data_IF_511162993303
#
_entry.id   IF_511162993303
#
_cell.length_a   1.000
_cell.length_b   1.000
_cell.length_c   1.000
_cell.angle_alpha   90.00
_cell.angle_beta   90.00
_cell.angle_gamma   90.00
#
_symmetry.space_group_name_H-M   'P 1'
#
loop_
_entity.id
_entity.type
_entity.pdbx_description
1 polymer ?
#
# COMPACT_ATOMS: atom_id res chain seq x y z
N UNK A 1 22.70 -6.39 -2.55
CA UNK A 1 21.61 -6.97 -2.34
C UNK A 1 21.47 -6.14 -0.74
N UNK A 2 20.69 -5.24 -0.52
CA UNK A 2 20.81 -4.27 0.69
C UNK A 2 19.14 -4.43 0.99
N UNK A 3 18.52 -5.20 1.53
CA UNK A 3 17.39 -5.82 1.88
C UNK A 3 17.39 -6.05 3.48
N UNK A 4 18.14 -6.25 4.60
CA UNK A 4 17.71 -6.41 5.76
C UNK A 4 17.28 -5.57 6.67
N UNK A 5 17.80 -3.95 6.27
CA UNK A 5 16.68 -3.06 6.90
C UNK A 5 15.96 -2.71 6.75
N UNK A 6 14.82 -3.08 5.67
CA UNK A 6 13.44 -2.90 5.99
C UNK A 6 12.81 -3.45 6.28
N UNK A 7 13.16 -5.06 6.77
CA UNK A 7 12.46 -6.11 8.02
C UNK A 7 12.68 -5.32 9.36
N UNK A 8 14.15 -4.52 9.59
CA UNK A 8 14.14 -3.78 10.80
C UNK A 8 13.08 -2.78 11.27
N UNK A 9 13.26 -1.97 9.70
CA UNK A 9 11.98 -1.12 9.68
C UNK A 9 10.54 -1.41 10.24
N UNK A 10 10.33 -2.39 9.08
CA UNK A 10 8.91 -2.57 9.44
C UNK A 10 9.11 -3.21 10.58
N UNK A 11 9.08 -3.74 11.55
CA UNK A 11 9.28 -4.27 12.85
C UNK A 11 8.94 -3.57 13.87
N UNK A 12 9.98 -2.30 13.40
CA UNK A 12 9.77 -1.01 14.34
C UNK A 12 8.22 -0.41 13.95
N UNK A 13 8.39 -0.51 12.92
CA UNK A 13 7.26 0.27 12.27
C UNK A 13 5.59 -0.57 13.31
N UNK A 14 5.59 -1.37 13.43
CA UNK A 14 4.91 -2.95 13.76
C UNK A 14 4.49 -2.57 14.93
N UNK A 15 5.78 -2.34 15.83
CA UNK A 15 5.68 -2.01 17.56
C UNK A 15 5.23 -1.33 17.52
N UNK A 16 5.77 -0.02 16.78
CA UNK A 16 5.47 1.67 17.21
C UNK A 16 3.95 1.65 17.07
N UNK A 17 3.41 1.64 15.67
CA UNK A 17 2.16 2.01 15.35
C UNK A 17 1.23 0.94 16.27
N UNK A 18 1.77 0.26 17.11
CA UNK A 18 0.48 -0.81 17.75
C UNK A 18 1.03 0.11 19.09
N UNK A 19 1.39 1.18 19.73
CA UNK A 19 1.82 1.33 21.01
C UNK A 19 0.29 2.15 21.22
N UNK A 20 -0.41 2.46 22.14
CA UNK A 20 -1.35 3.38 22.54
C UNK A 20 -0.85 4.37 22.63
N UNK A 21 -0.69 5.38 21.56
CA UNK A 21 -0.38 6.49 21.24
C UNK A 21 -1.70 7.84 21.75
N UNK A 22 -0.91 8.28 23.25
CA UNK A 22 -1.37 9.80 23.09
C UNK A 22 -2.44 10.75 22.27
N UNK A 23 -1.10 10.91 21.21
CA UNK A 23 -1.25 11.75 20.45
C UNK A 23 -1.02 11.49 19.14
N UNK A 24 -1.82 11.56 18.40
CA UNK A 24 -1.70 10.80 17.05
C UNK A 24 -1.02 11.69 16.05
N UNK A 25 -0.67 13.11 16.41
CA UNK A 25 -0.38 13.94 15.48
C UNK A 25 1.07 13.68 15.95
N UNK A 26 1.61 13.07 16.77
CA UNK A 26 3.44 12.81 16.22
C UNK A 26 3.96 11.40 15.98
N UNK A 27 3.09 10.92 15.60
CA UNK A 27 3.96 9.60 15.04
C UNK A 27 4.67 9.45 14.06
N UNK A 28 5.15 10.19 12.85
CA UNK A 28 5.88 10.45 11.90
C UNK A 28 7.07 11.43 12.52
N UNK A 29 6.39 12.53 14.05
CA UNK A 29 7.60 12.95 14.12
C UNK A 29 8.42 12.34 15.35
N UNK A 30 7.62 11.24 16.33
CA UNK A 30 8.39 10.42 16.74
C UNK A 30 9.15 8.90 16.23
N UNK A 31 8.60 9.32 14.65
CA UNK A 31 9.89 8.07 14.40
C UNK A 31 11.05 8.77 13.85
N UNK A 32 10.86 10.42 13.14
CA UNK A 32 11.78 11.04 12.70
C UNK A 32 13.24 11.08 12.96
N UNK A 33 13.64 10.66 14.01
CA UNK A 33 15.50 10.20 14.44
C UNK A 33 15.76 8.90 14.36
N UNK A 34 14.65 8.25 14.63
CA UNK A 34 15.24 6.86 13.89
C UNK A 34 15.16 6.55 12.53
N UNK A 35 14.21 7.50 12.01
CA UNK A 35 14.22 7.53 10.42
C UNK A 35 15.68 8.50 9.66
N UNK A 36 15.75 9.19 10.63
CA UNK A 36 17.12 10.25 10.05
C UNK A 36 18.43 8.99 9.88
N UNK A 37 18.45 8.58 11.51
CA UNK A 37 19.46 7.17 11.36
C UNK A 37 19.46 6.24 10.09
N UNK A 38 18.32 5.79 9.94
CA UNK A 38 18.38 4.66 9.21
C UNK A 38 18.86 5.61 7.29
N UNK A 39 18.11 6.40 7.04
CA UNK A 39 18.54 7.44 5.84
C UNK A 39 19.60 7.22 5.37
N UNK A 40 20.87 7.74 6.81
CA UNK A 40 22.26 8.08 6.64
C UNK A 40 23.06 6.83 6.54
N UNK A 41 22.40 5.85 7.21
CA UNK A 41 23.30 4.54 6.99
C UNK A 41 22.90 3.58 6.31
N UNK A 42 21.35 3.88 5.19
CA UNK A 42 21.52 2.70 4.27
C UNK A 42 21.10 3.57 3.05
N UNK A 43 21.50 4.87 3.23
CA UNK A 43 21.82 5.77 1.82
C UNK A 43 20.42 5.80 1.09
N UNK A 44 19.23 5.78 1.53
CA UNK A 44 17.70 5.80 0.90
C UNK A 44 17.21 7.08 1.52
N UNK A 45 16.46 6.84 0.99
CA UNK A 45 15.28 8.58 1.41
C UNK A 45 13.76 8.18 1.82
N UNK A 46 13.79 8.51 2.82
CA UNK A 46 12.64 8.45 3.76
C UNK A 46 11.35 9.38 3.17
N UNK A 47 10.02 8.44 2.88
CA UNK A 47 8.98 9.16 2.56
C UNK A 47 7.83 8.83 3.37
N UNK A 48 7.54 9.63 4.80
CA UNK A 48 6.44 10.03 5.21
C UNK A 48 6.21 8.46 5.67
N UNK A 49 7.20 7.78 6.34
CA UNK A 49 6.87 6.26 6.99
C UNK A 49 7.64 5.01 5.80
N UNK A 50 7.63 5.22 4.64
CA UNK A 50 8.62 4.33 3.67
C UNK A 50 9.85 4.57 3.39
N UNK A 51 10.32 3.60 2.43
CA UNK A 51 11.19 3.86 2.10
C UNK A 51 11.50 4.26 0.60
N UNK A 52 12.36 4.74 0.04
CA UNK A 52 12.34 5.18 -1.74
C UNK A 52 12.81 4.11 -2.48
N UNK A 53 13.73 3.33 -1.58
CA UNK A 53 14.23 2.05 -2.81
C UNK A 53 13.38 0.98 -2.70
N UNK A 54 12.32 0.57 -2.12
CA UNK A 54 11.45 -0.40 -1.87
C UNK A 54 9.63 0.05 -1.79
N UNK A 55 9.63 1.35 -2.56
CA UNK A 55 8.56 1.18 -1.99
C UNK A 55 7.18 0.95 -2.59
N UNK A 56 7.87 -0.34 -4.07
CA UNK A 56 6.83 -0.63 -4.32
C UNK A 56 6.61 -1.89 -3.30
N UNK A 57 7.29 -2.24 -2.70
CA UNK A 57 7.06 -3.18 -0.85
C UNK A 57 6.84 -2.47 -0.21
N UNK A 58 6.92 -1.30 0.37
CA UNK A 58 6.56 -0.62 1.69
C UNK A 58 5.04 0.08 1.50
N UNK A 59 4.79 -0.20 0.02
CA UNK A 59 3.05 0.23 -0.05
C UNK A 59 2.10 -1.01 0.29
N UNK A 60 2.99 -2.34 0.46
CA UNK A 60 2.07 -3.16 0.97
C UNK A 60 1.73 -3.36 2.31
N UNK A 61 1.70 -2.55 3.07
CA UNK A 61 1.41 -2.58 4.70
C UNK A 61 -0.18 -2.61 4.77
N UNK A 62 -0.26 -3.28 5.69
CA UNK A 62 -2.22 -3.46 5.71
C UNK A 62 -1.82 -3.11 7.40
N UNK A 63 -3.58 -2.81 7.54
CA UNK A 63 -4.31 -3.02 8.56
C UNK A 63 -5.23 -4.55 9.36
N UNK A 64 -5.39 -4.38 10.49
CA UNK A 64 -6.25 -5.44 10.75
C UNK A 64 -8.09 -4.95 10.57
N UNK A 65 -8.60 -3.86 9.98
CA UNK A 65 -9.16 -3.41 9.84
C UNK A 65 -10.46 -4.24 9.51
N UNK A 66 -10.29 -5.37 8.37
CA UNK A 66 -10.85 -6.28 7.75
C UNK A 66 -11.31 -7.60 8.96
N UNK A 67 -10.53 -7.69 10.18
CA UNK A 67 -10.27 -8.72 11.18
C UNK A 67 -11.15 -8.42 12.07
N UNK A 68 -12.02 -6.47 12.10
CA UNK A 68 -12.78 -6.36 13.38
C UNK A 68 -12.39 -5.49 13.61
N UNK A 69 -10.91 -5.59 13.63
CA UNK A 69 -10.27 -4.18 14.72
C UNK A 69 -10.97 -2.58 14.27
N UNK A 70 -11.10 -1.72 15.14
CA UNK A 70 -11.77 -0.11 14.64
C UNK A 70 -10.34 0.41 14.63
N UNK A 71 -10.58 0.75 13.24
CA UNK A 71 -9.42 1.52 12.27
C UNK A 71 -9.61 2.66 11.35
N UNK A 72 -9.19 3.78 11.95
CA UNK A 72 -9.62 5.07 11.32
C UNK A 72 -8.64 5.85 10.58
N UNK A 73 -9.07 6.85 9.86
CA UNK A 73 -7.91 7.98 9.20
C UNK A 73 -7.83 8.66 10.70
N UNK A 74 -6.35 8.77 10.86
CA UNK A 74 -5.77 9.73 11.56
C UNK A 74 -6.58 11.14 11.28
N UNK A 75 -6.48 12.01 12.74
CA UNK A 75 -6.77 13.87 12.81
C UNK A 75 -5.46 14.48 11.95
N UNK A 76 -4.86 13.86 12.26
CA UNK A 76 -3.39 14.75 11.69
C UNK A 76 -2.76 14.30 10.63
N UNK A 77 -2.50 14.86 9.83
CA UNK A 77 -1.92 14.69 8.56
C UNK A 77 -0.99 13.83 8.16
N UNK A 78 -1.38 12.86 7.03
CA UNK A 78 -0.04 11.83 6.70
C UNK A 78 -0.94 11.50 5.06
N UNK A 79 -0.33 11.16 4.10
CA UNK A 79 -0.57 10.61 3.10
C UNK A 79 -1.26 9.22 2.83
N UNK A 80 -2.62 9.03 2.54
CA UNK A 80 -3.03 7.78 2.37
C UNK A 80 -2.48 6.64 2.22
N UNK A 81 -1.12 6.85 1.50
CA UNK A 81 -0.32 5.73 1.21
C UNK A 81 0.69 5.40 2.03
N UNK A 82 0.49 6.53 3.15
CA UNK A 82 1.66 6.18 4.39
C UNK A 82 0.92 5.09 5.38
N UNK A 83 1.72 4.48 6.35
CA UNK A 83 1.16 3.75 7.66
C UNK A 83 0.20 4.55 8.38
N UNK A 84 1.24 5.55 8.13
CA UNK A 84 0.95 6.68 9.45
C UNK A 84 -0.71 7.30 9.35
N UNK A 85 -0.81 7.43 8.20
CA UNK A 85 -3.02 7.64 8.20
C UNK A 85 -3.51 7.01 8.80
N UNK A 86 -3.25 6.21 9.59
CA UNK A 86 -4.40 5.27 9.86
C UNK A 86 -3.52 4.75 11.30
N UNK A 87 -4.78 4.76 12.34
CA UNK A 87 -5.00 4.94 13.73
C UNK A 87 -5.78 3.73 14.50
N UNK A 88 -5.44 3.09 15.31
CA UNK A 88 -6.88 2.36 16.45
C UNK A 88 -6.64 0.73 16.17
N UNK A 89 -6.38 0.19 14.87
CA UNK A 89 -5.62 -1.11 14.75
C UNK A 89 -4.51 -1.70 14.80
N UNK A 90 -4.05 -2.88 14.33
CA UNK A 90 -2.56 -3.20 13.63
C UNK A 90 -2.30 -3.07 12.97
N UNK A 91 -1.37 -2.47 12.77
CA UNK A 91 -0.12 -2.41 11.54
C UNK A 91 0.64 -3.24 11.52
N UNK A 92 1.24 -3.75 10.01
CA UNK A 92 1.71 -4.55 9.48
C UNK A 92 2.59 -3.65 8.20
N UNK A 93 3.99 -3.47 8.26
CA UNK A 93 4.62 -3.18 7.22
C UNK A 93 5.54 -4.52 7.23
N UNK A 94 5.36 -5.51 6.34
CA UNK A 94 6.37 -6.35 5.69
C UNK A 94 6.46 -6.80 4.60
N UNK A 95 8.17 -6.72 4.34
CA UNK A 95 7.95 -7.08 3.19
C UNK A 95 7.49 -8.39 2.32
N UNK A 96 6.77 -8.36 1.47
CA UNK A 96 6.66 -9.55 0.32
C UNK A 96 7.77 -10.67 0.43
N UNK A 97 7.91 -11.22 0.78
CA UNK A 97 8.73 -12.76 0.67
C UNK A 97 7.76 -13.79 -0.09
N UNK A 98 8.71 -14.50 -0.99
CA UNK A 98 8.36 -16.17 -1.40
C UNK A 98 8.83 -17.02 -0.13
N UNK A 99 7.83 -18.37 0.01
CA UNK A 99 8.16 -19.28 1.13
C UNK A 99 9.67 -20.10 0.67
N UNK A 100 10.15 -19.44 -0.63
CA UNK A 100 11.60 -20.14 -1.17
C UNK A 100 12.09 -18.81 -1.36
N UNK A 101 12.23 -17.73 -0.62
CA UNK A 101 13.34 -16.86 -0.89
C UNK A 101 13.75 -16.03 -2.12
N UNK A 102 12.52 -15.75 -2.68
CA UNK A 102 12.58 -15.32 -4.26
C UNK A 102 12.21 -13.23 -3.35
N UNK A 103 13.13 -12.53 -3.97
CA UNK A 103 12.57 -11.28 -4.23
C UNK A 103 11.88 -10.63 -4.77
N UNK A 104 10.59 -9.77 -4.14
CA UNK A 104 9.81 -9.30 -4.63
C UNK A 104 10.29 -8.30 -5.98
N UNK A 105 9.58 -8.88 -7.16
CA UNK A 105 9.95 -7.45 -8.53
C UNK A 105 8.75 -6.65 -8.71
N UNK A 106 9.54 -5.23 -8.28
CA UNK A 106 8.95 -4.04 -8.66
C UNK A 106 7.93 -4.32 -10.28
N UNK A 107 6.36 -3.98 -9.93
CA UNK A 107 5.85 -3.45 -10.85
C UNK A 107 5.19 -2.15 -11.03
N UNK A 108 5.55 -1.02 -10.91
CA UNK A 108 5.54 0.34 -10.44
C UNK A 108 7.03 0.88 -10.36
N UNK A 109 6.95 2.14 -11.21
CA UNK A 109 8.20 3.06 -11.20
C UNK A 109 7.96 3.95 -10.23
N UNK A 110 8.78 4.38 -9.38
CA UNK A 110 8.76 5.63 -8.85
C UNK A 110 9.33 7.22 -9.34
N UNK A 111 8.33 8.09 -9.91
CA UNK A 111 8.68 9.00 -10.87
C UNK A 111 9.23 10.35 -10.48
N UNK A 112 8.44 10.81 -8.91
CA UNK A 112 8.85 11.68 -8.69
C UNK A 112 8.21 11.57 -7.06
N UNK A 113 8.89 11.96 -5.85
CA UNK A 113 8.10 11.91 -4.47
C UNK A 113 8.14 13.67 -4.31
N UNK A 114 6.85 14.58 -3.89
CA UNK A 114 6.98 15.38 -3.29
C UNK A 114 6.23 15.87 -1.92
N UNK A 115 7.23 15.70 -1.41
CA UNK A 115 7.18 16.13 0.19
C UNK A 115 7.17 17.49 0.78
N UNK A 116 6.23 17.81 1.56
CA UNK A 116 6.48 19.21 1.84
C UNK A 116 6.46 19.17 3.43
N UNK A 117 7.02 19.15 4.42
CA UNK A 117 7.18 19.51 6.00
C UNK A 117 6.41 20.84 6.15
N UNK A 118 5.33 20.80 7.38
CA UNK A 118 4.94 21.83 8.49
C UNK A 118 5.96 22.71 9.43
N UNK A 119 6.81 24.03 9.66
CA UNK A 119 6.28 24.28 8.46
C UNK A 119 7.42 24.28 7.43
N UNK A 120 6.95 24.93 6.49
CA UNK A 120 7.17 24.67 4.82
C UNK A 120 9.00 24.92 4.87
N UNK A 121 9.77 23.82 4.14
CA UNK A 121 11.06 24.00 4.03
C UNK A 121 11.99 23.59 5.54
N UNK A 122 11.07 23.13 6.43
CA UNK A 122 11.60 22.39 7.12
C UNK A 122 12.43 21.06 7.26
N UNK A 123 11.89 20.13 8.68
CA UNK A 123 11.92 18.75 8.30
C UNK A 123 11.07 17.86 7.64
N UNK A 124 11.51 17.16 6.86
CA UNK A 124 10.66 16.46 5.65
C UNK A 124 10.48 14.75 6.36
N UNK A 125 11.05 13.95 7.53
CA UNK A 125 11.08 13.20 8.21
C UNK A 125 10.22 13.65 9.07
N UNK A 126 9.51 14.45 9.78
CA UNK A 126 8.69 14.59 11.11
C UNK A 126 7.01 14.82 10.25
N UNK A 127 6.46 16.08 11.02
CA UNK A 127 4.77 16.78 10.30
C UNK A 127 5.20 17.32 9.04
N UNK A 128 4.29 17.20 8.73
CA UNK A 128 4.00 17.29 7.02
C UNK A 128 2.96 17.97 6.60
N UNK A 129 2.77 18.76 5.91
CA UNK A 129 1.61 19.62 5.37
C UNK A 129 1.27 18.78 3.92
N UNK A 130 1.81 18.35 3.14
CA UNK A 130 1.67 17.58 2.01
C UNK A 130 2.67 16.86 1.66
N UNK A 131 1.76 15.52 1.24
CA UNK A 131 3.08 14.16 0.32
C UNK A 131 2.31 13.36 -0.32
N UNK A 132 3.32 13.55 -1.72
CA UNK A 132 2.75 13.32 -3.03
C UNK A 132 3.65 12.09 -3.46
N UNK A 133 2.70 11.13 -4.23
CA UNK A 133 4.08 10.25 -5.02
C UNK A 133 3.56 10.35 -6.18
N UNK A 134 4.12 10.54 -7.40
CA UNK A 134 4.11 10.52 -8.70
C UNK A 134 4.74 8.82 -8.89
N UNK A 135 3.74 8.00 -8.97
CA UNK A 135 4.02 6.57 -10.01
C UNK A 135 3.88 6.16 -11.39
N UNK A 136 4.57 5.87 -12.00
CA UNK A 136 3.99 5.16 -13.41
C UNK A 136 3.72 3.46 -12.95
N UNK A 137 2.58 3.31 -13.19
CA UNK A 137 1.78 1.89 -13.02
C UNK A 137 0.89 1.57 -14.11
N UNK A 138 0.61 0.17 -13.91
CA UNK A 138 -0.38 -0.39 -15.10
C UNK A 138 -1.84 -0.23 -14.68
N UNK A 139 -3.10 0.47 -14.92
CA UNK A 139 -4.01 0.40 -14.13
C UNK A 139 -4.67 -0.82 -14.43
N UNK A 140 -5.50 -1.05 -13.52
CA UNK A 140 -6.61 -2.13 -13.25
C UNK A 140 -7.80 -1.63 -12.95
N UNK A 141 -9.17 -2.01 -12.80
CA UNK A 141 -10.52 -1.88 -12.69
C UNK A 141 -11.06 -3.32 -11.78
N UNK A 142 -11.20 -2.92 -10.30
CA UNK A 142 -11.89 -3.97 -9.63
C UNK A 142 -13.36 -3.76 -9.55
N UNK A 143 -14.30 -4.77 -9.28
CA UNK A 143 -15.57 -5.48 -9.18
C UNK A 143 -15.89 -5.97 -7.82
N UNK A 144 -16.52 -5.91 -6.51
CA UNK A 144 -16.24 -6.40 -5.47
C UNK A 144 -17.97 -6.75 -5.50
N UNK A 145 -18.31 -7.89 -5.20
CA UNK A 145 -19.78 -8.34 -5.14
C UNK A 145 -19.94 -9.15 -3.52
N UNK A 146 -20.25 -8.18 -2.65
CA UNK A 146 -20.92 -8.96 -1.38
C UNK A 146 -21.52 -10.06 -1.11
N UNK A 147 -22.55 -10.56 -2.21
CA UNK A 147 -23.16 -11.63 -1.80
C UNK A 147 -22.16 -12.83 -2.01
N UNK A 148 -21.46 -12.74 -3.06
CA UNK A 148 -20.82 -14.09 -3.51
C UNK A 148 -18.96 -13.73 -2.23
N UNK A 149 -18.89 -12.52 -1.84
CA UNK A 149 -17.57 -12.61 -1.71
C UNK A 149 -16.42 -12.62 -2.64
N UNK A 150 -16.51 -11.97 -4.07
CA UNK A 150 -16.30 -12.19 -4.52
C UNK A 150 -15.40 -10.95 -5.97
N UNK A 151 -13.54 -10.62 -5.81
CA UNK A 151 -13.33 -9.70 -6.48
C UNK A 151 -12.80 -10.24 -7.88
N UNK A 152 -13.41 -8.98 -8.86
CA UNK A 152 -13.24 -9.54 -10.55
C UNK A 152 -12.42 -8.01 -10.56
N UNK A 153 -11.36 -8.32 -11.32
CA UNK A 153 -10.58 -7.32 -11.59
C UNK A 153 -10.30 -7.60 -13.45
N UNK A 154 -9.90 -6.49 -13.77
CA UNK A 154 -10.39 -6.09 -15.07
C UNK A 154 -9.00 -5.45 -15.77
N UNK A 155 -8.65 -5.66 -17.13
CA UNK A 155 -7.31 -4.55 -17.89
C UNK A 155 -8.21 -3.43 -18.41
N UNK A 156 -9.27 -3.51 -18.49
CA UNK A 156 -9.89 -2.14 -19.13
C UNK A 156 -11.15 -1.40 -18.23
N UNK A 157 -11.52 0.00 -18.75
CA UNK A 157 -12.16 0.46 -18.01
C UNK A 157 -13.43 0.12 -17.82
N UNK A 158 -13.59 -0.45 -19.04
CA UNK A 158 -15.29 -0.52 -19.17
C UNK A 158 -15.32 -2.14 -18.82
N UNK A 159 -14.41 -2.49 -17.87
CA UNK A 159 -14.63 -4.04 -17.18
C UNK A 159 -15.44 -4.91 -17.95
N UNK A 160 -14.50 -5.26 -19.18
CA UNK A 160 -14.74 -6.23 -20.02
C UNK A 160 -14.09 -7.31 -20.66
N UNK A 161 -12.62 -7.12 -19.80
CA UNK A 161 -11.60 -8.25 -20.28
C UNK A 161 -11.08 -8.60 -18.43
N UNK A 162 -12.06 -9.83 -18.28
CA UNK A 162 -11.51 -9.83 -16.97
C UNK A 162 -10.21 -10.89 -16.83
N UNK A 163 -8.96 -10.15 -15.79
CA UNK A 163 -8.23 -10.47 -15.70
C UNK A 163 -8.55 -11.86 -14.39
N UNK A 164 -8.90 -11.89 -13.38
CA UNK A 164 -9.39 -12.65 -12.55
C UNK A 164 -10.95 -12.56 -12.52
N UNK A 165 -11.56 -13.82 -11.83
CA UNK A 165 -12.35 -13.97 -10.60
C UNK A 165 -12.30 -14.29 -10.06
N UNK A 166 -12.59 -14.10 -8.59
CA UNK A 166 -11.52 -15.25 -7.70
C UNK A 166 -12.66 -14.87 -5.78
N UNK A 167 -13.21 -15.63 -5.40
CA UNK A 167 -13.97 -15.73 -3.70
C UNK A 167 -12.85 -15.50 -3.19
N UNK A 168 -12.88 -14.21 -2.51
CA UNK A 168 -11.72 -14.37 -1.56
C UNK A 168 -12.09 -13.78 -0.10
N UNK A 169 -11.53 -15.21 0.95
CA UNK A 169 -11.60 -15.13 2.11
C UNK A 169 -11.18 -14.10 2.71
N UNK A 170 -11.27 -13.99 4.19
CA UNK A 170 -10.51 -12.66 4.85
C UNK A 170 -9.12 -12.39 5.27
N UNK A 171 -8.86 -13.37 4.25
CA UNK A 171 -7.28 -13.59 4.63
C UNK A 171 -6.21 -12.72 3.63
N UNK A 172 -7.18 -12.22 2.66
CA UNK A 172 -6.32 -11.82 1.56
C UNK A 172 -6.89 -10.50 0.54
N UNK A 173 -7.78 -10.18 1.60
CA UNK A 173 -8.21 -8.69 1.07
C UNK A 173 -8.06 -7.60 2.18
N UNK A 174 -7.16 -6.80 2.35
CA UNK A 174 -7.06 -6.24 3.29
C UNK A 174 -7.64 -4.65 3.03
N UNK A 175 -8.21 -4.39 3.39
CA UNK A 175 -9.35 -2.74 3.51
C UNK A 175 -8.63 -1.94 4.66
N UNK A 176 -8.27 -1.05 4.29
CA UNK A 176 -7.59 0.13 5.52
C UNK A 176 -8.27 0.55 6.60
N UNK A 177 -9.62 0.89 6.30
CA UNK A 177 -10.19 1.54 8.00
C UNK A 177 -11.47 0.88 7.75
N UNK A 178 -12.26 0.83 9.05
CA UNK A 178 -13.35 0.59 9.60
C UNK A 178 -14.42 1.20 8.64
N UNK A 179 -14.72 2.30 8.38
CA UNK A 179 -15.45 2.79 7.80
C UNK A 179 -15.35 2.18 6.29
N UNK A 180 -14.49 1.76 5.63
CA UNK A 180 -14.48 1.09 4.22
C UNK A 180 -14.75 -0.31 3.82
N UNK A 181 -14.77 -1.11 5.07
CA UNK A 181 -15.02 -2.24 5.39
C UNK A 181 -16.22 -2.60 5.49
N UNK A 182 -16.85 -1.20 6.25
CA UNK A 182 -18.65 -1.15 6.08
C UNK A 182 -18.81 -1.01 4.74
N UNK A 183 -18.42 -0.04 3.99
CA UNK A 183 -19.38 -0.10 2.77
C UNK A 183 -19.15 -1.24 2.28
N UNK A 184 -17.82 -1.79 2.13
CA UNK A 184 -17.89 -3.25 1.49
C UNK A 184 -18.54 -4.43 2.03
N UNK A 185 -19.06 -3.89 3.03
CA UNK A 185 -20.25 -5.04 3.85
C UNK A 185 -22.22 -4.83 3.70
N UNK A 186 -21.89 -3.03 3.39
CA UNK A 186 -23.26 -2.63 3.18
C UNK A 186 -23.47 -2.67 1.79
N UNK A 187 -22.51 -1.93 0.84
CA UNK A 187 -22.90 -2.47 -0.45
C UNK A 187 -23.28 -3.30 -1.26
N UNK A 188 -24.06 -3.96 -2.15
CA UNK A 188 -23.93 -4.60 -2.59
C UNK A 188 -23.16 -4.90 -4.10
N UNK A 189 -22.40 -3.92 -4.59
CA UNK A 189 -21.03 -4.56 -4.97
C UNK A 189 -20.57 -3.09 -4.92
N UNK A 190 -18.82 -2.78 -4.63
CA UNK A 190 -18.20 -1.88 -4.71
C UNK A 190 -17.02 -2.04 -6.26
N UNK A 191 -16.99 -1.06 -6.84
CA UNK A 191 -15.75 -0.77 -7.87
C UNK A 191 -15.08 0.38 -7.66
N UNK A 192 -14.12 -0.06 -8.10
CA UNK A 192 -12.17 0.87 -8.04
C UNK A 192 -11.37 0.83 -8.81
N UNK A 193 -10.31 1.02 -8.77
CA UNK A 193 -9.24 1.00 -9.52
C UNK A 193 -8.11 -0.05 -8.89
N UNK A 194 -7.09 -0.45 -9.11
CA UNK A 194 -6.41 -1.19 -8.46
C UNK A 194 -5.06 -1.29 -9.43
N UNK A 195 -3.69 -1.54 -8.60
CA UNK A 195 -2.63 -1.62 -9.69
C UNK A 195 -2.04 -2.77 -8.97
N UNK A 196 -1.02 -3.31 -9.93
CA UNK A 196 0.25 -4.32 -9.10
C UNK A 196 0.96 -3.60 -8.33
N UNK A 197 1.55 -3.70 -7.84
CA UNK A 197 2.54 -2.95 -6.75
C UNK A 197 3.58 -3.93 -7.22
N UNK A 198 3.97 -5.37 -6.81
CA UNK A 198 4.89 -6.13 -7.42
C UNK A 198 4.71 -7.72 -7.19
N UNK A 199 5.23 -8.34 -7.86
CA UNK A 199 5.62 -10.04 -7.90
C UNK A 199 6.31 -10.51 -7.13
N UNK A 200 5.70 -11.97 -6.16
CA UNK A 200 7.30 -12.94 -5.87
C UNK A 200 6.82 -14.21 -6.27
N UNK A 201 7.86 -14.75 -7.12
CA UNK A 201 8.18 -15.97 -7.57
C UNK A 201 7.79 -17.08 -6.69
N UNK A 202 6.77 -18.03 -6.53
CA UNK A 202 6.42 -19.27 -6.02
C UNK A 202 7.26 -20.72 -6.55
N UNK A 203 7.33 -21.40 -6.06
CA UNK A 203 7.44 -22.50 -6.69
C UNK A 203 6.95 -22.97 -7.87
N UNK A 204 7.76 -23.85 -8.78
CA UNK A 204 7.02 -24.86 -9.31
C UNK A 204 6.25 -23.65 -10.76
N UNK A 205 6.35 -22.69 -11.03
CA UNK A 205 6.13 -21.41 -12.03
C UNK A 205 5.25 -20.65 -11.40
N UNK A 206 4.03 -20.81 -10.24
CA UNK A 206 3.64 -20.28 -9.42
C UNK A 206 4.16 -18.67 -9.02
N UNK A 207 3.35 -17.71 -9.08
CA UNK A 207 3.90 -16.41 -8.34
C UNK A 207 2.49 -15.72 -7.76
N UNK A 208 2.95 -14.74 -6.81
CA UNK A 208 1.99 -13.91 -6.40
C UNK A 208 1.93 -12.24 -6.37
N UNK A 209 1.09 -11.85 -7.02
CA UNK A 209 1.15 -10.05 -6.87
C UNK A 209 0.31 -9.36 -6.08
N UNK A 210 1.06 -8.36 -5.15
CA UNK A 210 0.33 -7.41 -4.31
C UNK A 210 0.04 -6.32 -5.23
N UNK A 211 -1.41 -5.59 -5.16
CA UNK A 211 -2.35 -5.03 -5.69
C UNK A 211 -2.41 -4.12 -4.36
N UNK A 212 -2.21 -2.42 -5.16
CA UNK A 212 -3.08 -1.84 -4.22
C UNK A 212 -4.25 -1.10 -4.57
N UNK A 213 -5.17 -0.64 -3.86
CA UNK A 213 -6.95 -0.52 -4.06
C UNK A 213 -6.85 1.23 -4.00
N UNK A 214 -7.70 1.67 -5.14
CA UNK A 214 -7.50 3.13 -4.61
C UNK A 214 -8.75 3.56 -4.83
N UNK A 215 -8.76 4.78 -4.67
CA UNK A 215 -10.11 5.36 -5.10
C UNK A 215 -9.76 7.18 -5.87
N UNK A 216 -10.43 7.44 -6.46
CA UNK A 216 -10.26 8.54 -7.47
C UNK A 216 -10.75 9.52 -6.86
N UNK A 217 -9.58 10.61 -6.94
CA UNK A 217 -10.11 12.01 -6.34
C UNK A 217 -10.29 12.88 -7.37
N UNK A 218 -9.06 13.03 -8.25
CA UNK A 218 -9.58 14.17 -9.49
C UNK A 218 -8.22 13.90 -10.27
N UNK A 219 -9.11 13.81 -11.22
CA UNK A 219 -7.70 13.54 -12.61
C UNK A 219 -6.90 12.51 -12.90
N UNK A 220 -5.62 12.18 -12.53
CA UNK A 220 -4.80 11.19 -12.07
C UNK A 220 -4.28 10.97 -10.67
N UNK A 221 -5.16 11.64 -9.58
CA UNK A 221 -4.99 11.65 -8.28
C UNK A 221 -5.99 10.48 -7.70
N UNK A 222 -5.44 9.85 -6.78
CA UNK A 222 -6.04 8.65 -5.82
C UNK A 222 -5.19 8.60 -4.55
N UNK A 223 -6.51 7.94 -3.80
CA UNK A 223 -6.49 7.77 -2.33
C UNK A 223 -6.16 6.00 -2.20
N UNK A 224 -4.98 5.55 -1.66
CA UNK A 224 -5.27 4.49 -0.94
C UNK A 224 -6.56 4.02 -0.02
N UNK A 225 -7.13 2.50 -0.64
CA UNK A 225 -8.21 1.93 -0.21
C UNK A 225 -7.72 0.54 0.60
N UNK A 226 -6.70 0.51 0.20
CA UNK A 226 -6.31 -0.93 1.01
C UNK A 226 -5.70 -2.06 0.04
N UNK A 227 -5.45 -3.22 -0.13
CA UNK A 227 -4.23 -3.93 -0.28
C UNK A 227 -5.20 -5.20 -0.66
N UNK A 228 -4.49 -6.29 -1.61
CA UNK A 228 -5.37 -7.64 -1.53
C UNK A 228 -3.45 -8.45 -2.58
N UNK A 229 -3.95 -9.42 -2.32
CA UNK A 229 -3.10 -10.30 -3.18
C UNK A 229 -3.23 -11.58 -3.77
N UNK A 230 -2.95 -11.74 -4.92
CA UNK A 230 -3.81 -12.70 -6.28
C UNK A 230 -2.58 -13.07 -6.74
N UNK A 231 -2.80 -14.72 -6.58
CA UNK A 231 -1.16 -15.49 -7.24
C UNK A 231 -2.23 -17.02 -7.95
N UNK A 232 -1.57 -17.29 -9.06
CA UNK A 232 -1.82 -18.38 -9.51
C UNK A 232 -0.91 -19.22 -10.35
N UNK A 233 -0.99 -20.30 -10.61
CA UNK A 233 -0.18 -20.98 -11.21
C UNK A 233 0.10 -20.76 -12.94
N UNK A 234 1.14 -20.08 -13.41
CA UNK A 234 1.17 -19.25 -14.58
C UNK A 234 0.50 -18.42 -14.94
N UNK A 235 -0.42 -17.74 -13.96
CA UNK A 235 -1.19 -16.79 -14.35
C UNK A 235 -0.66 -15.36 -13.73
N UNK A 236 0.15 -14.49 -13.31
CA UNK A 236 0.51 -13.55 -12.90
C UNK A 236 1.35 -12.27 -13.40
N UNK A 237 1.43 -10.84 -13.02
CA UNK A 237 2.49 -10.19 -13.32
C UNK A 237 4.08 -10.12 -13.37
N UNK A 238 4.17 -10.96 -14.25
CA UNK A 238 6.03 -10.78 -14.61
C UNK A 238 6.54 -10.16 -14.38
N UNK A 239 6.34 -8.89 -15.31
CA UNK A 239 7.18 -7.86 -15.60
C UNK A 239 6.06 -6.98 -16.38
N UNK A 240 6.62 -5.40 -15.98
CA UNK A 240 5.75 -4.30 -16.80
C UNK A 240 5.82 -4.41 -18.03
N UNK A 241 4.91 -4.52 -19.19
CA UNK A 241 4.80 -4.49 -20.12
C UNK A 241 3.47 -3.61 -21.38
N UNK A 242 3.94 -2.49 -21.31
CA UNK A 242 2.95 -1.47 -21.75
C UNK A 242 3.22 0.22 -22.04
N UNK A 243 2.32 0.78 -21.76
CA UNK A 243 2.71 2.30 -21.91
C UNK A 243 2.00 2.60 -20.62
N UNK A 244 2.72 2.72 -19.63
CA UNK A 244 2.62 3.27 -18.02
C UNK A 244 1.35 4.38 -18.43
N UNK A 245 0.58 4.13 -16.87
CA UNK A 245 -0.35 5.60 -16.57
C UNK A 245 0.30 6.13 -15.21
N UNK A 246 0.78 7.53 -15.58
CA UNK A 246 1.44 8.28 -14.25
C UNK A 246 0.01 8.71 -13.61
N UNK A 247 0.50 7.92 -12.17
CA UNK A 247 -0.73 8.70 -11.22
C UNK A 247 -0.04 9.05 -9.93
N UNK A 248 -0.85 10.33 -9.34
CA UNK A 248 -0.34 11.10 -8.28
C UNK A 248 -1.21 10.14 -6.86
N UNK A 249 -0.31 9.83 -5.81
CA UNK A 249 -0.91 9.26 -4.57
C UNK A 249 -0.84 9.89 -3.34
N UNK A 250 -1.87 10.60 -2.97
CA UNK A 250 -2.42 11.31 -1.75
C UNK A 250 -2.77 10.84 -0.74
#
# INVERSE_FOLDING_TARGET
>A
MRLPYHQQWGDVVSIYANCSLTNDSDRLIAMSGIAKSFQETNQDTYLAGLWKGVIFSDLTWKTNASEGAQVQRSESYAPTWSWASVVGGHITLCMMHSRHGGLPIPLIELVEARIVSEPPGGDNTGLLRSAELDIECMLYHYRWVRKTKKLAVFTDEARTKCYFDKEYRDQDLYIDTTNMVQKFQDMEQVEGVCLPLCGVHGAYGAGTNAFLMLEHVSGTIFKRVGTFQHGEMVKWIRQWSGSGTRITLV
#
